data_IF_826342813276
#
_entry.id   IF_826342813276
#
_cell.length_a   1.000
_cell.length_b   1.000
_cell.length_c   1.000
_cell.angle_alpha   90.00
_cell.angle_beta   90.00
_cell.angle_gamma   90.00
#
_symmetry.space_group_name_H-M   'P 1'
#
loop_
_entity.id
_entity.type
_entity.pdbx_description
1 polymer ?
#
# COMPACT_ATOMS: atom_id res chain seq x y z
N UNK A 1 19.91 -23.39 -2.35
CA UNK A 1 18.30 -22.62 -2.14
C UNK A 1 17.63 -23.62 -2.71
N UNK A 2 16.77 -23.97 -1.53
CA UNK A 2 15.76 -24.68 -2.53
C UNK A 2 14.51 -24.60 -3.60
N UNK A 3 14.54 -24.79 -5.09
CA UNK A 3 13.98 -24.09 -5.81
C UNK A 3 12.19 -24.16 -5.31
N UNK A 4 11.94 -23.30 -4.64
CA UNK A 4 10.59 -23.21 -4.87
C UNK A 4 9.79 -23.02 -6.18
N UNK A 5 9.09 -23.55 -6.75
CA UNK A 5 8.36 -23.56 -8.19
C UNK A 5 7.50 -22.06 -7.73
N UNK A 6 7.43 -21.39 -8.74
CA UNK A 6 6.51 -20.31 -8.78
C UNK A 6 5.15 -20.61 -9.13
N UNK A 7 4.43 -19.76 -8.73
CA UNK A 7 2.96 -21.06 -8.71
C UNK A 7 2.33 -19.99 -10.20
N UNK A 8 1.65 -21.26 -11.08
CA UNK A 8 1.78 -21.47 -12.22
C UNK A 8 0.40 -20.48 -12.56
N UNK A 9 -0.79 -20.72 -11.76
CA UNK A 9 -1.75 -19.35 -11.94
C UNK A 9 -2.07 -18.86 -10.99
N UNK A 10 -3.28 -18.19 -10.70
CA UNK A 10 -3.56 -17.16 -9.48
C UNK A 10 -4.57 -18.03 -8.40
N UNK A 11 -4.97 -19.35 -8.80
CA UNK A 11 -5.46 -20.19 -8.07
C UNK A 11 -4.42 -21.32 -7.20
N UNK A 12 -3.83 -21.65 -8.01
CA UNK A 12 -2.08 -21.79 -6.88
C UNK A 12 -1.78 -21.27 -5.68
N UNK A 13 -1.67 -19.55 -6.34
CA UNK A 13 -1.01 -18.87 -5.09
C UNK A 13 -2.15 -18.34 -4.32
N UNK A 14 -3.39 -18.35 -4.17
CA UNK A 14 -4.53 -18.03 -3.46
C UNK A 14 -4.48 -19.50 -2.64
N UNK A 15 -4.45 -20.45 -2.84
CA UNK A 15 -4.16 -22.03 -2.02
C UNK A 15 -2.62 -22.01 -1.64
N UNK A 16 -1.73 -21.53 -1.92
CA UNK A 16 -0.45 -21.36 -0.98
C UNK A 16 -0.72 -20.28 0.06
N UNK A 17 -1.09 -19.25 -0.51
CA UNK A 17 -1.73 -18.19 0.76
C UNK A 17 -2.73 -18.94 1.78
N UNK A 18 -2.99 -20.14 1.74
CA UNK A 18 -4.53 -20.57 2.56
C UNK A 18 -3.77 -21.40 3.12
N UNK A 19 -3.07 -21.98 2.62
CA UNK A 19 -1.61 -22.83 3.66
C UNK A 19 -0.77 -22.23 4.66
N UNK A 20 -0.38 -21.03 4.11
CA UNK A 20 0.67 -20.52 4.48
C UNK A 20 0.25 -18.98 5.44
N UNK A 21 -0.34 -19.45 6.80
CA UNK A 21 -1.08 -18.13 7.12
C UNK A 21 -0.65 -17.49 8.38
N UNK A 22 0.81 -18.16 8.66
CA UNK A 22 1.28 -17.46 9.55
C UNK A 22 2.70 -16.71 9.51
N UNK A 23 2.64 -15.38 10.35
CA UNK A 23 3.76 -14.14 9.80
C UNK A 23 4.98 -14.96 9.66
N UNK A 24 5.60 -15.62 10.44
CA UNK A 24 7.12 -16.07 10.28
C UNK A 24 7.12 -16.79 9.16
N UNK A 25 5.91 -17.74 8.47
CA UNK A 25 6.32 -18.71 7.41
C UNK A 25 6.07 -17.60 6.26
N UNK A 26 4.75 -16.50 6.34
CA UNK A 26 4.56 -15.50 5.27
C UNK A 26 6.12 -14.34 5.02
N UNK A 27 6.93 -14.15 5.50
CA UNK A 27 8.19 -13.57 5.49
C UNK A 27 9.46 -14.34 5.24
N UNK A 28 9.62 -15.42 5.94
CA UNK A 28 10.26 -16.33 4.73
C UNK A 28 10.06 -17.24 3.65
N UNK A 29 8.70 -17.74 3.05
CA UNK A 29 8.02 -17.83 1.94
C UNK A 29 7.42 -16.98 1.05
N UNK A 30 6.52 -16.72 1.47
CA UNK A 30 5.39 -16.12 0.67
C UNK A 30 6.35 -14.60 0.05
N UNK A 31 6.87 -14.16 1.38
CA UNK A 31 7.47 -12.48 0.20
C UNK A 31 8.37 -12.81 -0.40
N UNK A 32 9.34 -13.28 -0.65
CA UNK A 32 10.49 -14.03 -1.31
C UNK A 32 9.97 -14.33 -3.25
N UNK A 33 8.72 -14.85 -3.26
CA UNK A 33 8.18 -15.81 -4.12
C UNK A 33 7.15 -14.58 -4.86
N UNK A 34 6.28 -14.06 -3.91
CA UNK A 34 5.77 -12.81 -4.59
C UNK A 34 6.59 -11.71 -5.46
N UNK A 35 7.91 -11.40 -4.86
CA UNK A 35 9.11 -10.17 -5.55
C UNK A 35 9.31 -10.87 -6.53
N UNK A 36 9.49 -12.20 -7.07
CA UNK A 36 9.72 -13.17 -8.05
C UNK A 36 8.80 -12.91 -9.45
N UNK A 37 7.32 -13.21 -8.57
CA UNK A 37 6.08 -12.91 -9.99
C UNK A 37 6.34 -11.58 -10.50
N UNK A 38 5.93 -11.84 -11.84
CA UNK A 38 5.33 -10.41 -12.74
C UNK A 38 4.68 -9.64 -12.69
N UNK A 39 4.61 -8.51 -12.39
CA UNK A 39 3.57 -7.47 -12.61
C UNK A 39 2.44 -8.14 -13.14
N UNK A 40 2.54 -8.57 -14.56
CA UNK A 40 0.99 -8.92 -15.66
C UNK A 40 0.46 -10.40 -14.44
N UNK A 41 0.95 -11.36 -13.95
CA UNK A 41 0.30 -11.90 -13.32
C UNK A 41 -0.60 -11.44 -12.28
N UNK A 42 -0.31 -10.69 -11.75
CA UNK A 42 -1.41 -9.59 -10.30
C UNK A 42 -2.32 -8.98 -11.42
N UNK A 43 -2.34 -8.79 -12.62
CA UNK A 43 -3.44 -8.36 -13.77
C UNK A 43 -4.59 -9.52 -13.80
N UNK A 44 -4.39 -10.46 -13.26
CA UNK A 44 -4.78 -11.68 -14.04
C UNK A 44 -6.13 -12.34 -13.12
N UNK A 45 -7.38 -12.94 -13.31
CA UNK A 45 -8.50 -13.52 -12.54
C UNK A 45 -7.70 -14.65 -11.97
N UNK A 46 -9.24 -15.13 -11.40
CA UNK A 46 -9.27 -16.85 -10.80
C UNK A 46 -9.58 -17.93 -11.96
N UNK A 47 -9.20 -18.53 -11.99
CA UNK A 47 -10.01 -19.72 -13.19
C UNK A 47 -11.43 -19.71 -13.07
N UNK A 48 -12.47 -19.20 -12.06
CA UNK A 48 -13.98 -18.61 -12.09
C UNK A 48 -13.84 -17.30 -12.36
N UNK A 49 -13.24 -17.07 -13.11
CA UNK A 49 -13.51 -15.53 -13.75
C UNK A 49 -13.52 -14.09 -12.41
N UNK A 50 -13.42 -14.97 -11.00
CA UNK A 50 -13.63 -13.66 -10.17
C UNK A 50 -12.07 -13.06 -9.76
N UNK A 51 -12.21 -12.00 -9.30
CA UNK A 51 -11.24 -11.07 -8.68
C UNK A 51 -10.28 -11.54 -7.74
N UNK A 52 -9.15 -11.80 -7.46
CA UNK A 52 -8.13 -11.91 -6.46
C UNK A 52 -8.86 -11.17 -5.40
N UNK A 53 -8.92 -9.88 -5.17
CA UNK A 53 -9.11 -8.79 -4.63
C UNK A 53 -10.51 -8.78 -4.20
N UNK A 54 -11.60 -9.66 -4.29
CA UNK A 54 -12.37 -10.32 -3.77
C UNK A 54 -12.77 -11.27 -2.76
N UNK A 55 -11.52 -12.19 -3.40
CA UNK A 55 -11.41 -13.35 -2.47
C UNK A 55 -10.55 -13.72 -1.32
N UNK A 56 -9.48 -12.89 -1.35
CA UNK A 56 -7.88 -12.71 -0.30
C UNK A 56 -8.59 -11.66 0.53
N UNK A 57 -8.46 -11.90 1.71
CA UNK A 57 -8.79 -11.00 3.24
C UNK A 57 -7.65 -9.98 3.28
N UNK A 58 -8.35 -8.32 3.25
CA UNK A 58 -7.14 -7.61 2.89
C UNK A 58 -6.29 -7.53 4.36
N UNK A 59 -6.85 -7.65 5.68
CA UNK A 59 -6.24 -7.79 6.75
C UNK A 59 -5.37 -8.99 7.07
N UNK A 60 -5.82 -10.50 6.78
CA UNK A 60 -4.64 -11.66 6.98
C UNK A 60 -4.25 -11.88 5.91
N UNK A 61 -4.43 -11.13 4.40
CA UNK A 61 -3.58 -11.38 3.32
C UNK A 61 -3.16 -9.72 3.05
N UNK A 62 -2.85 -9.25 3.81
CA UNK A 62 -2.26 -8.11 3.35
C UNK A 62 -1.08 -7.71 2.33
N UNK A 63 0.06 -8.85 2.78
CA UNK A 63 1.16 -8.80 1.62
C UNK A 63 0.62 -8.97 0.62
N UNK A 64 0.28 -10.32 0.19
CA UNK A 64 -0.25 -10.78 -1.15
C UNK A 64 -1.35 -9.16 -1.67
N UNK A 65 -2.00 -9.22 -1.07
CA UNK A 65 -3.10 -8.33 -1.37
C UNK A 65 -2.42 -6.77 -1.81
N UNK A 66 -1.47 -6.38 -1.50
CA UNK A 66 -0.80 -5.22 -1.59
C UNK A 66 -0.04 -5.46 -3.43
N UNK A 67 0.11 -6.46 -3.33
CA UNK A 67 0.85 -6.85 -4.78
C UNK A 67 -0.18 -6.85 -6.03
N UNK A 68 -1.60 -7.42 -5.82
CA UNK A 68 -2.76 -7.03 -6.81
C UNK A 68 -3.23 -5.96 -7.03
N UNK A 69 -3.12 -5.31 -5.37
CA UNK A 69 -3.73 -3.46 -6.20
C UNK A 69 -2.76 -2.54 -6.31
N UNK A 70 -1.55 -2.93 -5.87
CA UNK A 70 -0.09 -1.70 -6.76
C UNK A 70 -0.31 -2.44 -8.25
N UNK A 71 -0.60 -3.61 -8.85
CA UNK A 71 -0.50 -3.58 -10.01
C UNK A 71 -1.85 -3.17 -10.82
N UNK A 72 -3.36 -3.55 -10.28
CA UNK A 72 -3.96 -2.93 -10.58
C UNK A 72 -4.17 -1.21 -10.60
N UNK A 73 -3.36 -0.86 -9.73
CA UNK A 73 -3.09 0.78 -9.65
C UNK A 73 -2.19 1.45 -11.07
N UNK A 74 -1.63 0.27 -11.42
CA UNK A 74 -0.43 1.06 -12.37
C UNK A 74 -0.90 0.15 -13.90
N UNK A 75 -2.40 -0.72 -13.84
CA UNK A 75 -2.93 -0.98 -15.32
C UNK A 75 -3.35 0.32 -15.87
N UNK A 76 -3.32 0.15 -17.41
CA UNK A 76 -3.85 1.54 -18.22
C UNK A 76 -5.23 1.44 -18.15
N UNK A 77 -5.93 0.51 -18.64
CA UNK A 77 -7.00 0.28 -18.01
C UNK A 77 -7.99 -0.37 -17.00
N UNK A 78 -7.93 0.65 -15.85
CA UNK A 78 -8.19 0.21 -14.52
C UNK A 78 -9.63 -0.04 -14.59
N UNK A 79 -10.35 -1.13 -13.82
CA UNK A 79 -11.77 -0.54 -13.46
C UNK A 79 -11.82 0.13 -12.53
N UNK A 80 -11.75 1.72 -12.49
CA UNK A 80 -11.69 2.69 -11.39
C UNK A 80 -13.09 2.33 -10.22
N UNK A 81 -13.64 2.56 -10.74
CA UNK A 81 -14.64 2.67 -9.80
C UNK A 81 -14.71 1.57 -8.63
N UNK A 82 -14.42 0.05 -9.28
CA UNK A 82 -13.99 -0.93 -7.79
C UNK A 82 -12.67 -0.89 -7.37
N UNK A 83 -11.50 -0.44 -7.78
CA UNK A 83 -10.51 -0.03 -7.44
C UNK A 83 -10.44 0.45 -6.77
N UNK A 84 -11.45 1.84 -6.36
CA UNK A 84 -11.20 2.81 -5.44
C UNK A 84 -11.66 2.13 -4.32
N UNK A 85 -12.55 1.01 -4.19
CA UNK A 85 -13.71 0.65 -3.55
C UNK A 85 -12.49 -0.36 -2.67
N UNK A 86 -11.58 -1.15 -3.43
CA UNK A 86 -10.79 -1.67 -2.59
C UNK A 86 -9.45 -0.93 -2.32
N UNK A 87 -9.13 0.17 -2.54
CA UNK A 87 -8.46 0.47 -2.38
C UNK A 87 -8.48 1.68 -1.00
N UNK A 88 -9.82 2.04 -0.34
CA UNK A 88 -10.44 2.62 0.36
C UNK A 88 -10.77 1.26 1.85
N UNK A 89 -11.31 0.40 1.85
CA UNK A 89 -11.34 -0.96 2.27
C UNK A 89 -10.07 -1.10 2.54
N UNK A 90 -8.96 -1.31 1.64
CA UNK A 90 -7.37 -1.51 1.90
C UNK A 90 -6.75 -0.76 3.30
N UNK A 91 -7.15 0.55 3.19
CA UNK A 91 -6.50 1.32 3.94
C UNK A 91 -6.64 1.60 5.36
N UNK A 92 -8.49 1.01 5.58
CA UNK A 92 -8.41 0.70 6.55
C UNK A 92 -8.24 -0.13 7.56
N UNK A 93 -7.86 -1.51 6.85
CA UNK A 93 -7.61 -2.83 7.63
C UNK A 93 -6.73 -3.65 7.66
N UNK A 94 -5.76 -3.09 6.72
CA UNK A 94 -4.09 -3.90 6.51
C UNK A 94 -3.28 -3.83 7.67
N UNK A 95 -2.61 -5.11 7.85
CA UNK A 95 -1.61 -5.08 8.55
C UNK A 95 -0.37 -4.55 8.03
N UNK A 96 0.14 -3.59 9.21
CA UNK A 96 1.67 -2.69 9.28
C UNK A 96 2.37 -3.71 9.13
N UNK A 97 2.88 -4.80 9.85
CA UNK A 97 3.94 -5.78 9.80
C UNK A 97 4.09 -6.61 8.42
N UNK A 98 3.06 -6.85 7.54
CA UNK A 98 3.00 -7.39 6.57
C UNK A 98 3.37 -5.99 5.21
N UNK A 99 2.97 -4.94 5.42
CA UNK A 99 2.88 -3.42 4.66
C UNK A 99 4.36 -3.49 5.12
N UNK A 100 5.16 -3.41 5.74
CA UNK A 100 6.47 -2.93 5.82
C UNK A 100 7.51 -3.60 5.04
N UNK A 101 7.09 -5.01 4.94
CA UNK A 101 8.41 -6.09 3.94
C UNK A 101 8.09 -5.31 2.69
N UNK A 102 7.04 -4.93 2.33
CA UNK A 102 6.42 -4.63 0.68
C UNK A 102 6.54 -2.69 0.67
N UNK A 103 7.10 -1.93 1.53
CA UNK A 103 6.59 -0.12 1.64
C UNK A 103 6.34 0.38 0.21
N UNK A 104 7.73 -0.30 -0.99
CA UNK A 104 7.70 0.48 -2.12
C UNK A 104 5.70 0.25 -2.72
N UNK A 105 5.48 -0.95 -2.74
CA UNK A 105 4.00 -1.57 -3.29
C UNK A 105 3.14 -0.83 -2.62
N UNK A 106 3.29 -0.43 -1.26
CA UNK A 106 2.26 0.43 -0.69
C UNK A 106 1.88 1.83 -0.44
N UNK A 107 3.19 2.21 -0.87
CA UNK A 107 3.60 3.40 -2.09
C UNK A 107 2.52 3.58 -3.00
N UNK A 108 2.43 2.77 -3.88
CA UNK A 108 2.54 2.78 -5.18
C UNK A 108 0.15 2.58 -5.08
N UNK A 109 0.05 1.52 -3.97
CA UNK A 109 -1.61 1.63 -3.60
C UNK A 109 -2.14 2.85 -3.10
N UNK A 110 -1.35 3.32 -2.52
CA UNK A 110 -1.72 5.32 -2.17
C UNK A 110 -1.49 6.53 -2.99
N UNK A 111 -0.42 6.23 -3.67
CA UNK A 111 0.08 7.42 -5.22
C UNK A 111 -1.37 6.93 -6.05
N UNK A 112 -1.65 5.54 -6.30
CA UNK A 112 -2.83 5.35 -7.44
C UNK A 112 -4.09 5.83 -6.82
N UNK A 113 -4.57 5.93 -4.94
CA UNK A 113 -5.99 6.47 -4.43
C UNK A 113 -6.10 8.08 -4.87
N UNK A 114 -4.54 8.73 -5.23
CA UNK A 114 -4.01 10.03 -4.96
C UNK A 114 -4.43 10.19 -6.26
N UNK A 115 -3.96 9.74 -7.28
CA UNK A 115 -4.13 9.88 -8.84
C UNK A 115 -5.90 9.83 -9.11
N UNK A 116 -6.10 8.53 -8.87
CA UNK A 116 -7.38 8.15 -9.12
C UNK A 116 -8.56 9.50 -8.72
N UNK A 117 -8.48 9.78 -7.29
CA UNK A 117 -9.16 10.61 -6.73
C UNK A 117 -9.08 12.31 -7.86
N UNK A 118 -7.83 12.61 -7.80
CA UNK A 118 -8.00 13.69 -8.45
C UNK A 118 -8.12 13.58 -9.95
N UNK A 119 -8.29 12.35 -10.60
CA UNK A 119 -8.42 12.57 -12.00
C UNK A 119 -10.55 12.57 -11.74
N UNK A 120 -11.24 12.01 -10.76
CA UNK A 120 -12.64 12.49 -10.40
C UNK A 120 -13.02 13.86 -9.80
N UNK A 121 -11.84 15.06 -9.65
CA UNK A 121 -12.23 15.94 -9.47
C UNK A 121 -12.16 16.44 -7.82
N UNK A 122 -11.58 15.22 -7.55
CA UNK A 122 -12.29 15.29 -5.90
C UNK A 122 -10.90 14.69 -5.45
N UNK A 123 -9.77 15.12 -4.58
CA UNK A 123 -8.89 14.78 -3.87
C UNK A 123 -9.06 14.87 -2.76
N UNK A 124 -10.27 15.92 -1.85
CA UNK A 124 -10.60 15.56 -0.51
C UNK A 124 -10.69 14.03 0.35
N UNK A 125 -10.83 13.48 -1.15
CA UNK A 125 -11.55 11.68 -0.73
C UNK A 125 -10.50 11.27 -0.12
N UNK A 126 -9.00 11.18 -0.70
CA UNK A 126 -8.19 10.58 -0.21
C UNK A 126 -7.20 10.77 1.38
N UNK A 127 -8.16 12.54 1.68
CA UNK A 127 -6.43 12.49 2.69
C UNK A 127 -7.18 11.81 3.80
N UNK A 128 -8.52 11.39 4.48
CA UNK A 128 -8.90 10.79 5.42
C UNK A 128 -8.21 9.25 5.30
N UNK A 129 -8.63 8.74 4.43
CA UNK A 129 -7.90 7.07 4.10
C UNK A 129 -6.34 7.58 4.05
N UNK A 130 -5.57 7.85 3.81
CA UNK A 130 -4.33 8.47 4.07
C UNK A 130 -3.56 8.99 5.25
N UNK A 131 -4.40 9.66 5.72
CA UNK A 131 -4.06 9.90 7.49
C UNK A 131 -4.41 8.72 8.20
N UNK A 132 -5.38 7.83 7.87
CA UNK A 132 -5.71 6.72 8.60
C UNK A 132 -4.53 5.78 8.45
N UNK A 133 -3.81 5.50 7.15
CA UNK A 133 -3.07 4.24 6.52
C UNK A 133 -1.67 4.86 6.81
N UNK A 134 -1.14 6.43 7.06
CA UNK A 134 -0.45 6.87 7.70
C UNK A 134 0.02 6.51 9.61
N UNK A 135 -1.25 6.82 9.79
CA UNK A 135 -1.17 6.10 11.41
C UNK A 135 -0.95 4.86 11.75
N UNK A 136 -1.38 4.46 10.74
CA UNK A 136 -1.26 2.77 11.37
C UNK A 136 0.00 2.11 10.47
N UNK A 137 0.65 2.81 9.34
CA UNK A 137 1.92 2.32 8.97
C UNK A 137 3.04 2.38 10.10
N UNK A 138 3.25 4.28 9.94
CA UNK A 138 4.28 4.31 10.54
C UNK A 138 4.61 3.01 12.19
N UNK A 139 5.79 2.72 12.52
CA UNK A 139 6.16 2.21 13.67
C UNK A 139 5.81 2.37 14.54
N UNK A 140 6.01 3.84 15.33
CA UNK A 140 5.64 4.91 16.14
C UNK A 140 5.59 6.08 15.45
N UNK A 141 4.45 6.96 16.08
CA UNK A 141 4.15 8.64 15.72
C UNK A 141 5.16 9.05 15.33
N UNK A 142 6.39 9.38 15.33
CA UNK A 142 7.82 9.89 15.78
C UNK A 142 8.65 9.52 14.68
N UNK A 143 7.98 8.24 13.91
CA UNK A 143 9.30 7.93 12.44
C UNK A 143 8.32 8.20 11.06
N UNK A 144 9.55 9.27 10.53
CA UNK A 144 9.41 9.48 9.51
C UNK A 144 9.34 8.22 8.26
N UNK A 145 8.02 8.33 7.36
CA UNK A 145 7.95 7.67 6.57
C UNK A 145 7.50 7.96 5.15
N UNK A 146 7.50 7.09 4.29
CA UNK A 146 7.87 7.72 2.26
C UNK A 146 6.39 8.05 2.01
N UNK A 147 5.35 7.42 3.22
CA UNK A 147 3.73 8.47 3.01
C UNK A 147 3.75 10.09 3.70
N UNK A 148 4.51 10.50 4.77
CA UNK A 148 4.11 11.40 5.49
C UNK A 148 4.75 12.80 4.40
N UNK A 149 5.53 12.39 3.67
CA UNK A 149 5.78 13.52 1.76
C UNK A 149 4.52 13.59 1.45
N UNK A 150 3.68 12.20 0.77
CA UNK A 150 2.84 12.37 -0.03
C UNK A 150 1.52 12.80 0.90
N UNK A 151 1.20 12.26 2.01
CA UNK A 151 0.09 12.76 2.52
C UNK A 151 -0.15 14.07 3.10
N UNK A 152 1.12 15.19 3.32
CA UNK A 152 1.08 16.82 2.88
C UNK A 152 0.69 17.23 2.00
N UNK A 153 1.55 16.83 1.26
CA UNK A 153 1.46 17.14 -0.36
C UNK A 153 0.07 17.48 -0.62
N UNK A 154 -0.43 15.56 -0.74
CA UNK A 154 -2.16 15.85 -0.66
C UNK A 154 -3.23 16.89 -0.35
N UNK A 155 -2.80 17.39 1.63
CA UNK A 155 -3.47 18.20 1.91
C UNK A 155 -3.14 19.52 1.27
N UNK A 156 -2.09 19.79 1.20
CA UNK A 156 -1.40 21.38 0.26
C UNK A 156 -2.62 21.16 -1.05
N UNK A 157 -2.71 20.53 -1.90
CA UNK A 157 -3.06 20.24 -2.94
C UNK A 157 -4.51 20.45 -2.85
N UNK A 158 -5.28 19.91 -2.03
CA UNK A 158 -6.90 19.90 -1.71
C UNK A 158 -7.26 21.02 -0.77
N UNK A 159 -6.44 21.23 -0.34
CA UNK A 159 -6.38 22.81 0.85
C UNK A 159 -6.92 22.13 1.47
N UNK A 160 -6.60 21.01 2.29
CA UNK A 160 -7.36 20.85 3.78
C UNK A 160 -6.14 20.74 4.73
N UNK A 161 -5.49 21.50 5.01
CA UNK A 161 -4.61 22.36 6.00
C UNK A 161 -4.88 21.74 7.57
N UNK A 162 -5.81 21.87 7.96
CA UNK A 162 -6.20 21.50 9.47
C UNK A 162 -5.90 19.85 9.67
N UNK A 163 -6.56 18.98 8.44
CA UNK A 163 -5.92 17.51 8.54
C UNK A 163 -4.73 16.93 8.58
N UNK A 164 -3.24 17.98 8.12
CA UNK A 164 -2.34 17.80 8.11
C UNK A 164 -1.77 18.47 9.80
N UNK A 165 -2.86 19.15 10.31
CA UNK A 165 -1.80 19.63 11.39
C UNK A 165 -1.55 18.57 12.33
N UNK A 166 -2.42 17.50 12.47
CA UNK A 166 -1.92 16.62 13.50
C UNK A 166 -0.55 15.60 13.50
N UNK A 167 0.06 15.65 12.38
CA UNK A 167 0.77 14.93 11.87
C UNK A 167 2.33 16.14 12.43
N UNK A 168 1.96 16.75 11.38
CA UNK A 168 2.94 17.91 11.43
C UNK A 168 3.63 18.55 13.07
N UNK A 169 2.46 18.51 13.87
CA UNK A 169 3.00 18.81 15.07
C UNK A 169 3.11 17.73 15.83
N UNK A 170 3.67 16.37 15.18
CA UNK A 170 4.33 15.71 16.03
C UNK A 170 6.01 15.54 15.71
N UNK A 171 6.65 15.86 16.53
CA UNK A 171 7.84 15.70 16.32
C UNK A 171 8.60 14.30 15.64
N UNK A 172 9.40 14.68 14.30
CA UNK A 172 9.80 13.01 14.06
C UNK A 172 11.23 13.43 14.21
N UNK A 173 11.31 12.02 15.30
CA UNK A 173 13.17 12.34 15.88
C UNK A 173 13.52 10.32 15.10
N UNK A 174 12.79 9.88 14.33
CA UNK A 174 13.13 8.79 14.13
C UNK A 174 12.78 8.24 12.78
N UNK A 175 13.72 7.68 12.04
CA UNK A 175 13.76 7.20 10.57
C UNK A 175 14.53 5.69 10.56
N UNK A 176 13.95 5.11 10.22
CA UNK A 176 13.80 3.34 9.64
C UNK A 176 13.55 3.11 8.31
N UNK A 177 15.05 3.17 7.68
CA UNK A 177 15.23 3.52 6.16
C UNK A 177 14.37 2.00 5.89
N UNK A 178 14.65 0.32 6.20
CA UNK A 178 14.26 -0.96 5.93
C UNK A 178 12.95 -0.87 6.18
N UNK A 179 12.06 -0.27 7.02
CA UNK A 179 10.58 -0.73 7.29
C UNK A 179 10.04 0.25 6.54
N UNK A 180 10.56 1.81 6.45
CA UNK A 180 9.56 2.61 5.57
C UNK A 180 9.77 3.19 4.21
N UNK A 181 11.10 2.52 3.70
CA UNK A 181 11.22 2.96 2.44
C UNK A 181 12.11 4.36 2.27
N UNK A 182 11.93 5.35 3.52
CA UNK A 182 12.03 6.41 3.13
C UNK A 182 13.53 6.94 2.55
N UNK A 183 13.20 7.72 1.29
CA UNK A 183 14.39 8.70 1.23
C UNK A 183 14.74 9.59 1.49
N UNK A 184 16.42 10.35 1.37
CA UNK A 184 16.14 11.37 1.72
C UNK A 184 15.24 13.01 0.92
N UNK A 185 15.21 12.52 -0.33
CA UNK A 185 14.09 13.06 -0.68
C UNK A 185 12.96 13.64 -0.26
N UNK A 186 12.42 11.87 0.30
CA UNK A 186 10.96 12.21 1.07
C UNK A 186 10.80 12.83 2.39
N UNK A 187 12.26 13.15 3.37
CA UNK A 187 12.35 14.01 4.15
C UNK A 187 12.52 15.36 3.77
N UNK A 188 13.31 15.95 2.60
CA UNK A 188 13.15 16.93 2.21
C UNK A 188 11.62 17.51 1.76
N UNK A 189 11.04 16.53 1.21
CA UNK A 189 9.79 17.49 0.66
C UNK A 189 8.49 17.42 1.62
N UNK A 190 8.61 16.47 2.69
CA UNK A 190 8.30 16.63 3.99
C UNK A 190 7.68 17.86 5.04
N UNK A 191 9.57 17.94 5.47
CA UNK A 191 9.64 19.52 5.67
C UNK A 191 9.28 20.88 5.01
N UNK A 192 9.41 20.53 3.53
CA UNK A 192 9.14 21.84 2.66
C UNK A 192 7.66 22.05 2.24
N UNK A 193 6.74 21.21 2.25
CA UNK A 193 5.19 21.07 2.12
C UNK A 193 4.73 21.41 3.50
N UNK A 194 5.40 21.16 4.55
CA UNK A 194 4.61 21.15 5.64
C UNK A 194 5.16 22.56 6.18
N UNK A 195 5.80 23.61 5.79
CA UNK A 195 5.81 24.93 5.96
C UNK A 195 5.24 26.05 5.20
N UNK A 196 4.18 24.97 4.27
CA UNK A 196 3.47 25.73 2.87
C UNK A 196 2.02 25.97 3.57
#
# INVERSE_FOLDING_TARGET
MPNQNLPANVDELIQFISVNSEYETITKHLAPILKQIPQQFYLQGTSDNRDPLDVLDPNFCSLPYTYFLAARCQADRPNVARLIQYILQFLTVFDARHIRLVPDKFLQVAQGLCRLTTLYGNGVIAIKPLANALQRYAPTPNHLTNLHQMFIKECLLSRCYKQALPILKNDITEIDVPSTAIFYTDHLLYHYYGAM
#
